data_IF_677077635712
#
_entry.id   IF_677077635712
#
_cell.length_a   1.000
_cell.length_b   1.000
_cell.length_c   1.000
_cell.angle_alpha   90.00
_cell.angle_beta   90.00
_cell.angle_gamma   90.00
#
_symmetry.space_group_name_H-M   'P 1'
#
loop_
_entity.id
_entity.type
_entity.pdbx_description
1 polymer ?
#
# COMPACT_ATOMS: atom_id res chain seq x y z
N UNK A 1 27.21 -37.44 -12.46
CA UNK A 1 26.15 -36.26 -12.45
C UNK A 1 25.70 -35.72 -11.44
N UNK A 2 25.75 -34.18 -11.89
CA UNK A 2 24.95 -33.15 -10.78
C UNK A 2 25.68 -31.38 -11.11
N UNK A 3 25.64 -31.30 -12.71
CA UNK A 3 26.46 -29.91 -12.96
C UNK A 3 25.35 -28.69 -12.12
N UNK A 4 26.48 -27.98 -12.01
CA UNK A 4 26.26 -26.81 -11.00
C UNK A 4 25.75 -25.22 -12.02
N UNK A 5 24.24 -24.85 -12.32
CA UNK A 5 24.06 -23.78 -13.15
C UNK A 5 23.91 -23.09 -12.50
N UNK A 6 25.14 -21.97 -12.78
CA UNK A 6 25.01 -20.51 -12.67
C UNK A 6 24.38 -19.55 -13.62
N UNK A 7 23.38 -18.88 -12.53
CA UNK A 7 22.90 -17.86 -13.62
C UNK A 7 23.39 -16.47 -13.22
N UNK A 8 24.01 -16.31 -14.05
CA UNK A 8 24.30 -15.19 -14.48
C UNK A 8 23.96 -14.49 -15.88
N UNK A 9 22.64 -13.75 -16.08
CA UNK A 9 21.67 -12.51 -16.93
C UNK A 9 21.75 -11.45 -16.00
N UNK A 10 21.73 -10.49 -16.12
CA UNK A 10 22.24 -9.49 -17.35
C UNK A 10 21.36 -8.82 -17.79
N UNK A 11 20.75 -7.67 -17.24
CA UNK A 11 20.15 -7.03 -17.71
C UNK A 11 20.21 -5.28 -17.29
N UNK A 12 20.86 -4.69 -18.26
CA UNK A 12 20.14 -3.98 -19.00
C UNK A 12 19.45 -2.38 -18.75
N UNK A 13 20.71 -1.50 -19.07
CA UNK A 13 20.85 0.05 -19.49
C UNK A 13 19.07 0.29 -19.67
N UNK A 14 18.67 1.54 -18.95
CA UNK A 14 17.84 2.50 -19.10
C UNK A 14 18.43 3.85 -19.31
N UNK A 15 18.68 4.61 -20.27
CA UNK A 15 18.97 5.93 -20.43
C UNK A 15 18.47 6.25 -21.48
N UNK A 16 17.31 7.02 -21.35
CA UNK A 16 16.40 7.91 -22.86
C UNK A 16 15.22 8.51 -21.82
N UNK A 17 15.19 9.66 -21.54
CA UNK A 17 15.66 10.95 -22.43
C UNK A 17 14.46 11.60 -23.03
N UNK A 18 13.35 12.87 -22.44
CA UNK A 18 12.89 13.42 -22.18
C UNK A 18 13.09 14.84 -21.76
N UNK A 19 14.07 16.05 -22.95
CA UNK A 19 13.77 17.57 -22.99
C UNK A 19 13.14 17.24 -24.14
N UNK A 20 11.66 18.24 -24.13
CA UNK A 20 11.82 19.63 -25.38
C UNK A 20 10.42 19.89 -25.04
N UNK A 21 9.66 21.08 -25.18
CA UNK A 21 8.54 21.56 -26.13
C UNK A 21 7.62 22.23 -25.00
N UNK A 22 7.65 23.15 -24.33
CA UNK A 22 6.11 23.99 -24.26
C UNK A 22 6.94 25.54 -24.70
N UNK A 23 6.24 24.99 -26.08
CA UNK A 23 6.00 26.99 -26.94
C UNK A 23 5.12 27.49 -26.73
N UNK A 24 5.59 28.37 -26.60
CA UNK A 24 3.95 29.72 -26.57
C UNK A 24 2.81 29.40 -27.67
N UNK A 25 1.73 29.10 -26.98
CA UNK A 25 0.33 30.24 -27.46
C UNK A 25 -0.70 31.21 -26.57
N UNK A 26 -0.52 32.23 -27.32
CA UNK A 26 -0.89 33.14 -27.82
C UNK A 26 -2.69 33.21 -27.02
N UNK A 27 -2.60 34.34 -26.66
CA UNK A 27 -4.15 34.53 -26.16
C UNK A 27 -5.14 35.07 -27.61
N UNK A 28 -6.30 34.58 -27.32
CA UNK A 28 -7.80 35.12 -28.13
C UNK A 28 -8.49 35.74 -26.89
N UNK A 29 -8.87 37.26 -27.38
CA UNK A 29 -10.16 37.49 -26.35
C UNK A 29 -10.69 37.01 -26.98
N UNK A 30 -12.06 36.81 -26.52
CA UNK A 30 -13.43 36.20 -27.23
C UNK A 30 -14.11 35.62 -26.05
N UNK A 31 -15.22 36.74 -26.03
CA UNK A 31 -16.45 36.83 -25.04
C UNK A 31 -17.50 35.40 -25.31
N UNK A 32 -18.44 35.39 -23.96
CA UNK A 32 -19.61 34.56 -24.29
C UNK A 32 -19.11 32.85 -24.64
N UNK A 33 -19.52 32.10 -23.72
CA UNK A 33 -19.85 31.23 -23.50
C UNK A 33 -20.64 30.47 -21.46
N UNK A 34 -22.02 30.30 -21.95
CA UNK A 34 -22.29 29.81 -20.38
C UNK A 34 -21.28 28.81 -19.43
N UNK A 35 -21.95 29.39 -18.20
CA UNK A 35 -21.26 28.73 -16.98
C UNK A 35 -22.05 27.34 -16.98
N UNK A 36 -21.30 26.32 -17.84
CA UNK A 36 -21.42 25.01 -17.45
C UNK A 36 -20.30 24.89 -15.93
N UNK A 37 -21.04 24.30 -14.84
CA UNK A 37 -20.46 24.20 -13.61
C UNK A 37 -19.38 23.01 -13.76
N UNK A 38 -18.08 23.57 -14.49
CA UNK A 38 -17.01 22.48 -13.97
C UNK A 38 -17.31 21.70 -12.44
N UNK A 39 -17.66 20.76 -12.74
CA UNK A 39 -17.35 19.75 -11.30
C UNK A 39 -15.59 19.61 -11.42
N UNK A 40 -15.24 21.12 -10.16
CA UNK A 40 -14.16 21.01 -9.98
C UNK A 40 -13.68 19.14 -9.01
N UNK A 41 -12.58 19.04 -10.29
CA UNK A 41 -11.91 17.40 -9.81
C UNK A 41 -11.30 17.02 -8.69
N UNK A 42 -12.03 16.59 -7.95
CA UNK A 42 -11.74 16.80 -6.03
C UNK A 42 -9.98 16.15 -6.33
N UNK A 43 -9.08 16.74 -5.75
CA UNK A 43 -7.84 16.52 -6.06
C UNK A 43 -7.64 14.98 -5.41
N UNK A 44 -6.50 14.67 -5.67
CA UNK A 44 -6.37 13.01 -5.92
C UNK A 44 -5.79 13.12 -4.41
N UNK A 45 -6.96 12.38 -3.68
CA UNK A 45 -6.25 12.24 -2.13
C UNK A 45 -4.84 12.12 -1.87
N UNK A 46 -3.96 12.94 -1.15
CA UNK A 46 -2.62 13.09 -1.11
C UNK A 46 -2.03 11.11 -0.61
N UNK A 47 -1.28 10.52 -1.92
CA UNK A 47 -0.75 8.95 -1.51
C UNK A 47 -0.53 9.11 -0.18
N UNK A 48 -0.89 8.01 0.31
CA UNK A 48 -0.45 7.70 1.85
C UNK A 48 0.86 7.38 1.73
N UNK A 49 1.72 7.35 2.63
CA UNK A 49 3.24 7.05 2.27
C UNK A 49 3.23 5.50 2.75
N UNK A 50 4.40 4.80 2.52
CA UNK A 50 4.56 3.76 2.55
C UNK A 50 5.09 3.86 3.98
N UNK A 51 4.88 3.36 5.19
CA UNK A 51 5.96 2.85 6.75
C UNK A 51 6.92 1.59 6.60
N UNK A 52 5.94 0.19 6.21
CA UNK A 52 6.43 -0.43 6.29
C UNK A 52 5.99 -1.43 5.32
N UNK A 53 7.04 -3.00 4.64
CA UNK A 53 6.53 -3.59 4.23
C UNK A 53 6.50 -4.74 5.29
N UNK A 54 5.27 -5.82 4.93
CA UNK A 54 5.23 -6.99 5.74
C UNK A 54 5.00 -8.11 4.68
N UNK A 55 5.19 -9.67 5.68
CA UNK A 55 4.87 -10.51 4.48
C UNK A 55 5.53 -10.39 2.82
N UNK A 56 4.87 -11.08 2.47
CA UNK A 56 4.79 -10.92 0.77
C UNK A 56 3.72 -10.12 0.06
N UNK A 57 4.71 -8.82 -0.51
CA UNK A 57 3.52 -8.01 -1.50
C UNK A 57 3.00 -7.05 -0.38
N UNK A 58 3.35 -7.09 1.28
CA UNK A 58 2.07 -6.18 1.74
C UNK A 58 2.98 -4.61 2.25
N UNK A 59 2.08 -3.97 2.64
CA UNK A 59 2.24 -2.61 3.21
C UNK A 59 1.26 -2.10 4.04
N UNK A 60 2.14 -1.59 4.92
CA UNK A 60 1.39 -0.79 6.23
C UNK A 60 1.47 0.58 5.22
N UNK A 61 0.33 1.55 5.74
CA UNK A 61 0.81 2.96 4.77
C UNK A 61 0.12 3.88 6.57
N UNK A 62 0.47 5.14 5.97
CA UNK A 62 0.91 6.05 6.82
C UNK A 62 -0.63 6.59 7.78
N UNK A 63 -1.60 6.33 7.14
CA UNK A 63 -3.25 6.70 7.26
C UNK A 63 -3.59 5.33 7.52
N UNK A 64 -2.65 4.09 7.96
CA UNK A 64 -3.06 3.12 8.79
C UNK A 64 -3.87 1.88 7.91
N UNK A 65 -3.91 2.21 6.63
CA UNK A 65 -4.31 1.12 5.67
C UNK A 65 -3.16 0.07 5.72
N UNK A 66 -3.54 -1.24 5.07
CA UNK A 66 -2.92 -2.34 5.34
C UNK A 66 -3.35 -3.19 3.94
N UNK A 67 -2.35 -3.18 3.25
CA UNK A 67 -2.75 -3.16 1.61
C UNK A 67 -1.75 -4.38 1.24
N UNK A 68 -2.35 -5.44 0.37
CA UNK A 68 -1.30 -5.98 -0.25
C UNK A 68 -1.61 -6.11 -1.91
N UNK A 69 -0.34 -6.47 -2.27
CA UNK A 69 -0.30 -6.55 -3.91
C UNK A 69 -1.00 -7.49 -4.50
N UNK A 70 -1.74 -7.80 -5.33
CA UNK A 70 -2.13 -8.66 -6.04
C UNK A 70 -1.80 -8.61 -7.32
N UNK A 71 -0.85 -9.72 -8.10
CA UNK A 71 0.06 -9.54 -8.85
C UNK A 71 -0.93 -10.23 -10.47
N UNK A 72 -1.64 -10.92 -10.09
CA UNK A 72 -2.63 -11.34 -10.81
C UNK A 72 -3.66 -10.83 -11.28
N UNK A 73 -3.86 -9.52 -10.59
CA UNK A 73 -4.77 -8.10 -10.89
C UNK A 73 -4.02 -6.75 -11.17
N UNK A 74 -2.99 -6.77 -10.98
CA UNK A 74 -2.29 -5.72 -10.82
C UNK A 74 -3.13 -4.59 -9.88
N UNK A 75 -3.57 -4.42 -8.48
CA UNK A 75 -4.03 -3.73 -7.81
C UNK A 75 -3.49 -4.64 -6.18
N UNK A 76 -4.02 -3.10 -5.79
CA UNK A 76 -3.74 -2.98 -4.23
C UNK A 76 -4.94 -3.28 -3.52
N UNK A 77 -5.49 -3.65 -2.58
CA UNK A 77 -6.60 -4.49 -1.91
C UNK A 77 -6.03 -4.41 -0.15
N UNK A 78 -6.96 -3.61 -0.26
CA UNK A 78 -7.23 -3.90 1.71
C UNK A 78 -7.41 -5.70 2.01
N UNK A 79 -6.62 -5.81 3.72
CA UNK A 79 -6.94 -7.31 3.62
C UNK A 79 -8.12 -7.88 3.85
N UNK A 80 -9.20 -7.15 3.80
CA UNK A 80 -10.87 -7.41 4.08
C UNK A 80 -11.28 -7.60 2.75
N UNK A 81 -11.00 -7.30 1.93
CA UNK A 81 -10.56 -7.10 0.09
C UNK A 81 -10.32 -8.52 -0.61
N UNK A 82 -9.10 -8.59 -0.02
CA UNK A 82 -8.66 -10.15 -0.28
C UNK A 82 -9.24 -11.23 0.28
N UNK A 83 -9.28 -11.18 1.67
CA UNK A 83 -10.16 -12.06 2.11
C UNK A 83 -12.01 -12.40 1.50
N UNK A 84 -12.45 -11.24 1.20
CA UNK A 84 -13.81 -11.33 1.04
C UNK A 84 -13.59 -12.05 -0.69
N UNK A 85 -12.60 -11.52 -1.55
CA UNK A 85 -12.42 -12.52 -2.36
C UNK A 85 -11.83 -13.79 -2.32
N UNK A 86 -11.63 -14.58 -1.55
CA UNK A 86 -11.33 -15.61 -0.95
C UNK A 86 -13.05 -15.95 -0.49
N UNK A 87 -13.84 -15.48 -0.41
CA UNK A 87 -15.09 -15.97 0.08
C UNK A 87 -15.00 -16.09 1.96
N UNK A 88 -14.22 -15.22 2.34
CA UNK A 88 -14.03 -15.24 4.14
C UNK A 88 -14.21 -13.65 4.09
N UNK A 89 -15.17 -13.99 5.21
CA UNK A 89 -15.28 -12.17 6.13
C UNK A 89 -14.30 -11.81 7.35
N UNK A 90 -13.59 -11.03 7.42
CA UNK A 90 -12.59 -10.80 8.86
C UNK A 90 -12.69 -9.18 8.84
N UNK A 91 -12.57 -9.06 9.79
CA UNK A 91 -12.19 -7.78 10.96
C UNK A 91 -10.77 -6.96 10.98
N UNK A 92 -10.35 -7.49 10.28
CA UNK A 92 -8.59 -7.22 10.76
C UNK A 92 -8.35 -5.32 11.35
N UNK A 93 -9.35 -5.00 11.32
CA UNK A 93 -9.08 -3.90 11.49
C UNK A 93 -10.03 -3.08 12.45
N UNK A 94 -10.05 -2.21 13.24
CA UNK A 94 -8.75 -1.15 13.11
C UNK A 94 -7.51 -1.93 13.88
N UNK A 95 -6.41 -1.45 13.72
CA UNK A 95 -5.50 -1.82 13.96
C UNK A 95 -5.24 -1.52 15.88
N UNK A 96 -4.47 -2.48 16.04
CA UNK A 96 -4.48 -1.91 17.93
C UNK A 96 -3.81 -0.91 18.65
N UNK A 97 -2.60 -0.19 17.18
CA UNK A 97 -1.95 0.86 17.67
C UNK A 97 -1.99 1.67 16.68
N UNK A 98 -1.83 2.71 16.71
CA UNK A 98 -1.65 3.81 15.12
C UNK A 98 -0.09 3.00 14.30
N UNK A 99 0.09 3.40 13.42
CA UNK A 99 0.80 2.54 12.01
C UNK A 99 2.34 2.95 12.09
N UNK A 100 2.53 4.72 12.83
CA UNK A 100 3.93 5.01 13.34
C UNK A 100 4.55 4.56 14.41
N UNK A 101 3.78 3.57 15.32
CA UNK A 101 4.02 2.74 16.41
C UNK A 101 4.37 1.59 16.20
N UNK A 102 4.13 1.34 14.95
CA UNK A 102 4.22 -0.29 14.37
C UNK A 102 6.23 -0.62 14.15
N UNK A 103 6.62 -0.90 14.70
CA UNK A 103 8.22 -1.26 14.58
C UNK A 103 8.04 -2.36 13.21
N UNK A 104 7.29 -3.82 13.81
CA UNK A 104 6.80 -4.81 12.92
C UNK A 104 6.34 -5.59 12.60
N UNK A 105 5.48 -6.51 11.24
CA UNK A 105 4.51 -6.76 11.44
C UNK A 105 4.46 -8.17 10.59
N UNK A 106 3.91 -9.07 11.04
CA UNK A 106 4.55 -10.52 10.61
C UNK A 106 3.30 -11.31 10.09
N UNK A 107 3.05 -11.39 8.96
CA UNK A 107 1.92 -11.44 8.18
C UNK A 107 0.41 -10.28 8.79
N UNK A 108 -0.77 -10.50 8.98
CA UNK A 108 -1.84 -10.03 9.60
C UNK A 108 -1.98 -10.08 10.88
N UNK A 109 -1.02 -10.98 11.72
CA UNK A 109 -1.25 -11.94 12.55
C UNK A 109 -0.48 -11.91 13.85
N UNK A 110 0.65 -10.23 13.50
CA UNK A 110 1.46 -10.25 14.53
C UNK A 110 2.29 -8.73 14.12
N UNK A 111 1.68 -8.54 15.65
CA UNK A 111 2.38 -6.91 15.70
C UNK A 111 3.49 -6.26 17.05
N UNK A 112 4.48 -6.46 16.63
CA UNK A 112 5.12 -5.14 17.23
C UNK A 112 5.65 -4.10 17.28
N UNK A 113 5.46 -3.32 18.55
CA UNK A 113 5.53 -1.63 18.57
C UNK A 113 7.16 -1.55 18.87
N UNK A 114 7.18 0.23 18.64
CA UNK A 114 8.49 0.45 19.20
C UNK A 114 8.68 0.70 20.56
N UNK A 115 7.76 0.69 21.56
CA UNK A 115 7.82 0.34 22.73
C UNK A 115 8.26 -1.10 23.19
N UNK A 116 8.27 -2.33 22.53
CA UNK A 116 8.29 -3.37 22.54
C UNK A 116 7.09 -4.16 22.84
N UNK A 117 5.75 -3.95 22.50
CA UNK A 117 4.43 -4.18 23.02
C UNK A 117 4.33 -5.21 21.80
N UNK A 118 3.59 -6.49 22.29
CA UNK A 118 3.62 -7.58 21.17
C UNK A 118 2.22 -7.65 21.11
N UNK A 119 1.04 -8.01 19.85
CA UNK A 119 -0.05 -7.82 19.44
C UNK A 119 -0.20 -9.16 18.70
N UNK A 120 -1.45 -10.00 19.09
CA UNK A 120 -1.53 -11.12 18.10
C UNK A 120 -3.12 -11.49 17.87
N UNK A 121 -3.65 -10.79 16.32
CA UNK A 121 -4.77 -11.14 16.07
C UNK A 121 -5.61 -12.53 16.12
N UNK A 122 -6.51 -12.76 16.86
CA UNK A 122 -7.05 -13.73 17.07
C UNK A 122 -8.17 -13.86 16.28
N UNK A 123 -8.37 -15.18 15.35
CA UNK A 123 -9.37 -15.32 14.10
C UNK A 123 -10.09 -15.47 14.65
N UNK A 124 -10.17 -16.65 15.71
CA UNK A 124 -11.73 -17.33 16.77
C UNK A 124 -12.36 -16.14 16.97
N UNK A 125 -11.85 -15.18 17.45
CA UNK A 125 -12.97 -13.91 17.98
C UNK A 125 -12.58 -12.67 17.45
N UNK A 126 -12.29 -12.50 16.10
CA UNK A 126 -11.80 -11.33 15.47
C UNK A 126 -11.66 -9.99 15.98
N UNK A 127 -10.41 -10.59 16.76
CA UNK A 127 -9.76 -9.90 17.92
C UNK A 127 -8.12 -9.65 17.76
N UNK A 128 -7.80 -8.22 18.25
CA UNK A 128 -6.61 -8.17 18.63
C UNK A 128 -6.33 -8.59 19.63
N UNK A 129 -5.33 -9.32 20.76
CA UNK A 129 -5.07 -9.29 22.09
C UNK A 129 -3.83 -8.97 22.00
N UNK A 130 -3.59 -8.45 23.11
CA UNK A 130 -1.79 -8.15 23.62
C UNK A 130 -1.49 -9.42 24.67
N UNK A 131 0.11 -9.69 23.66
CA UNK A 131 0.72 -10.69 24.02
C UNK A 131 1.06 -10.42 25.86
N UNK A 132 1.94 -11.19 26.73
CA UNK A 132 2.76 -10.38 27.50
C UNK A 132 4.30 -10.41 27.30
N UNK A 133 4.51 -9.90 27.62
CA UNK A 133 6.16 -9.06 27.31
C UNK A 133 6.92 -10.38 27.65
N UNK A 134 8.01 -10.81 26.21
CA UNK A 134 8.95 -11.90 26.23
C UNK A 134 9.77 -10.95 28.08
N UNK A 135 10.18 -11.77 28.98
CA UNK A 135 10.91 -11.78 30.20
C UNK A 135 12.40 -11.13 29.39
#
# INVERSE_FOLDING_TARGET
>A
MMTRKSWIAGSLLFALGIALGSLLQVLPAGSDASPLGVAAAQPPAPASRVLLAFGVGGVLTGDGRVLQYRPDTQQWLSIDEAFRQEGRETNILPLPVRADQIRQMESFGFLLTNSGEAWLYEMSTDQWRKLPNPA
#
